data_IF_850499018463
#
_entry.id   IF_850499018463
#
_cell.length_a   1.000
_cell.length_b   1.000
_cell.length_c   1.000
_cell.angle_alpha   90.00
_cell.angle_beta   90.00
_cell.angle_gamma   90.00
#
_symmetry.space_group_name_H-M   'P 1'
#
loop_
_entity.id
_entity.type
_entity.pdbx_description
1 polymer ?
#
# COMPACT_ATOMS: atom_id res chain seq x y z
N UNK A 1 30.96 23.70 -8.60
CA UNK A 1 29.45 24.72 -8.01
C UNK A 1 28.67 23.95 -7.32
N UNK A 2 28.20 24.47 -6.49
CA UNK A 2 26.91 24.08 -5.40
C UNK A 2 25.80 23.50 -6.56
N UNK A 3 25.36 22.77 -7.60
CA UNK A 3 23.94 22.97 -7.75
C UNK A 3 23.11 22.72 -6.80
N UNK A 4 22.15 24.22 -6.85
CA UNK A 4 21.30 24.34 -6.33
C UNK A 4 19.79 23.62 -6.50
N UNK A 5 18.84 22.50 -5.55
CA UNK A 5 17.83 21.91 -5.95
C UNK A 5 16.88 22.31 -6.37
N UNK A 6 17.11 23.81 -6.79
CA UNK A 6 15.54 24.31 -7.64
C UNK A 6 15.92 23.54 -9.09
N UNK A 7 17.02 23.61 -9.66
CA UNK A 7 17.14 23.24 -10.94
C UNK A 7 17.15 22.09 -11.16
N UNK A 8 16.59 20.98 -10.38
CA UNK A 8 16.33 19.91 -10.84
C UNK A 8 14.81 19.76 -11.14
N UNK A 9 13.77 20.71 -10.43
CA UNK A 9 12.06 20.77 -10.63
C UNK A 9 11.91 21.17 -12.02
N UNK A 10 10.65 20.24 -12.73
CA UNK A 10 9.88 20.68 -13.42
C UNK A 10 9.24 22.06 -13.49
N UNK A 11 9.25 22.64 -14.24
CA UNK A 11 8.96 24.13 -14.87
C UNK A 11 7.64 24.15 -15.53
N UNK A 12 6.67 24.54 -14.93
CA UNK A 12 5.37 24.65 -15.89
C UNK A 12 4.73 26.16 -15.70
N UNK A 13 4.00 27.09 -16.52
CA UNK A 13 4.02 28.30 -16.68
C UNK A 13 2.11 27.71 -16.64
N UNK A 14 1.44 28.89 -15.78
CA UNK A 14 0.16 28.69 -15.13
C UNK A 14 -0.41 30.00 -15.69
N UNK A 15 -1.48 29.99 -16.34
CA UNK A 15 -2.38 31.83 -16.86
C UNK A 15 -3.43 31.61 -15.91
N UNK A 16 -3.02 32.70 -14.89
CA UNK A 16 -4.10 32.48 -13.76
C UNK A 16 -5.35 33.61 -14.22
N UNK A 17 -6.72 33.46 -14.25
CA UNK A 17 -7.78 34.35 -13.79
C UNK A 17 -7.27 35.69 -13.16
N UNK A 18 -7.90 36.62 -13.35
CA UNK A 18 -7.84 38.44 -12.61
C UNK A 18 -7.74 37.43 -11.28
N UNK A 19 -7.09 38.38 -10.02
CA UNK A 19 -7.24 38.04 -8.49
C UNK A 19 -7.07 36.50 -8.33
N UNK A 20 -6.46 35.77 -8.37
CA UNK A 20 -6.59 34.31 -8.38
C UNK A 20 -5.03 34.30 -7.38
N UNK A 21 -3.88 34.74 -8.33
CA UNK A 21 -2.55 35.08 -7.79
C UNK A 21 -2.89 36.03 -6.41
N UNK A 22 -3.28 36.52 -6.16
CA UNK A 22 -3.66 37.54 -4.46
C UNK A 22 -4.16 36.37 -4.03
N UNK A 23 -5.41 35.75 -3.91
CA UNK A 23 -5.67 34.85 -3.17
C UNK A 23 -5.03 33.75 -2.54
N UNK A 24 -4.09 32.83 -3.55
CA UNK A 24 -2.88 32.39 -3.39
C UNK A 24 -1.91 33.14 -2.55
N UNK A 25 -1.57 34.11 -2.62
CA UNK A 25 -0.50 34.56 -1.90
C UNK A 25 -0.60 34.71 -0.69
N UNK A 26 -2.14 35.16 -0.07
CA UNK A 26 -2.63 35.35 1.32
C UNK A 26 -2.83 33.73 1.96
N UNK A 27 -3.15 32.64 0.96
CA UNK A 27 -3.38 31.35 1.52
C UNK A 27 -1.97 30.91 1.84
N UNK A 28 -0.77 31.58 0.96
CA UNK A 28 0.69 30.80 1.84
C UNK A 28 1.11 31.95 2.74
N UNK A 29 0.80 33.22 2.62
CA UNK A 29 1.00 33.64 3.86
C UNK A 29 0.18 33.16 5.10
N UNK A 30 -0.97 32.66 5.66
CA UNK A 30 -1.42 32.26 6.22
C UNK A 30 -0.93 30.82 6.68
N UNK A 31 -0.43 30.22 5.50
CA UNK A 31 -0.01 28.66 5.25
C UNK A 31 1.48 28.39 5.80
N UNK A 32 2.29 29.49 6.10
CA UNK A 32 3.39 29.68 6.52
C UNK A 32 4.36 29.11 5.65
N UNK A 33 3.83 29.48 4.38
CA UNK A 33 4.68 28.41 2.82
C UNK A 33 5.22 29.75 2.16
N UNK A 34 5.77 29.41 0.91
CA UNK A 34 6.06 30.17 0.04
C UNK A 34 5.05 30.10 -0.67
N UNK A 35 4.37 30.79 -1.92
CA UNK A 35 3.33 30.96 -2.88
C UNK A 35 3.67 29.67 -4.04
N UNK A 36 4.98 29.32 -4.36
CA UNK A 36 5.00 27.90 -4.58
C UNK A 36 4.60 26.72 -3.85
N UNK A 37 5.16 26.70 -3.06
CA UNK A 37 4.76 25.63 -1.87
C UNK A 37 3.46 24.80 -1.62
N UNK A 38 2.81 26.53 -1.26
CA UNK A 38 1.34 26.45 -1.32
C UNK A 38 0.57 25.99 -2.63
N UNK A 39 1.39 25.91 -3.87
CA UNK A 39 0.67 25.73 -5.37
C UNK A 39 0.66 24.12 -4.90
N UNK A 40 1.83 23.85 -4.75
CA UNK A 40 2.24 22.17 -5.03
C UNK A 40 1.56 21.78 -3.53
N UNK A 41 1.25 22.15 -2.86
CA UNK A 41 0.44 21.57 -1.91
C UNK A 41 -0.98 21.18 -1.87
N UNK A 42 -1.64 22.18 -2.54
CA UNK A 42 -2.88 22.36 -3.25
C UNK A 42 -3.21 21.42 -4.21
N UNK A 43 -1.99 21.03 -5.19
CA UNK A 43 -2.26 19.96 -6.38
C UNK A 43 -2.24 18.90 -5.75
N UNK A 44 -1.11 18.65 -4.80
CA UNK A 44 -0.92 17.39 -4.38
C UNK A 44 -2.09 16.86 -3.12
N UNK A 45 -2.88 17.63 -2.54
CA UNK A 45 -3.97 17.40 -2.32
C UNK A 45 -4.92 17.15 -3.14
N UNK A 46 -5.13 17.60 -3.94
CA UNK A 46 -6.29 17.51 -5.36
C UNK A 46 -5.80 15.95 -6.30
N UNK A 47 -4.41 16.09 -6.48
CA UNK A 47 -4.19 14.88 -7.33
C UNK A 47 -2.62 14.33 -6.61
N UNK A 48 -2.99 13.56 -5.72
CA UNK A 48 -2.01 12.95 -5.17
C UNK A 48 -1.14 11.95 -6.01
N UNK A 49 -0.30 11.88 -5.36
CA UNK A 49 0.90 10.84 -6.30
C UNK A 49 0.00 9.24 -6.22
N UNK A 50 0.02 8.43 -7.32
CA UNK A 50 -0.63 7.55 -7.52
C UNK A 50 -0.35 6.66 -6.26
N UNK A 51 -1.13 5.91 -5.53
CA UNK A 51 -0.25 5.15 -4.25
C UNK A 51 0.41 4.09 -5.09
N UNK A 52 1.60 3.38 -4.97
CA UNK A 52 2.36 2.86 -5.72
C UNK A 52 1.93 1.44 -5.15
N UNK A 53 1.13 0.70 -5.89
CA UNK A 53 0.81 -1.05 -5.73
C UNK A 53 1.80 -1.54 -5.87
N UNK A 54 2.86 -1.57 -4.82
CA UNK A 54 4.72 -2.40 -4.98
C UNK A 54 3.29 -3.31 -5.58
N UNK A 55 4.61 -4.52 -6.47
CA UNK A 55 3.50 -6.23 -7.25
C UNK A 55 3.32 -6.76 -6.04
N UNK A 56 3.84 -6.69 -4.07
CA UNK A 56 3.54 -7.54 -3.04
C UNK A 56 1.79 -7.18 -2.58
N UNK A 57 1.30 -5.82 -3.21
CA UNK A 57 0.04 -5.86 -3.12
C UNK A 57 -0.62 -6.65 -4.47
N UNK A 58 -0.01 -6.39 -5.52
CA UNK A 58 -0.75 -6.99 -6.93
C UNK A 58 -1.10 -8.48 -6.49
N UNK A 59 -0.09 -9.32 -6.27
CA UNK A 59 0.54 -10.39 -5.79
C UNK A 59 -1.03 -10.68 -4.80
N UNK A 60 -0.60 -9.76 -3.39
CA UNK A 60 -1.43 -10.20 -2.33
C UNK A 60 -3.24 -10.41 -2.90
N UNK A 61 -3.75 -9.54 -3.62
CA UNK A 61 -4.83 -9.47 -4.18
C UNK A 61 -5.66 -10.76 -4.84
N UNK A 62 -4.48 -10.90 -5.71
CA UNK A 62 -4.11 -12.15 -6.69
C UNK A 62 -4.66 -13.67 -5.83
N UNK A 63 -3.99 -13.78 -4.57
CA UNK A 63 -4.12 -14.64 -3.78
C UNK A 63 -5.39 -14.90 -3.01
N UNK A 64 -5.86 -13.30 -2.78
CA UNK A 64 -7.60 -13.33 -1.98
C UNK A 64 -8.29 -14.01 -2.90
N UNK A 65 -8.42 -13.47 -4.41
CA UNK A 65 -9.21 -13.22 -5.56
C UNK A 65 -9.10 -15.12 -5.99
N UNK A 66 -7.79 -15.73 -5.66
CA UNK A 66 -7.59 -17.42 -5.61
C UNK A 66 -8.41 -18.23 -5.33
N UNK A 67 -8.46 -17.54 -4.12
CA UNK A 67 -9.37 -18.39 -2.54
C UNK A 67 -10.75 -17.90 -2.71
N UNK A 68 -11.64 -16.65 -2.79
CA UNK A 68 -12.61 -16.72 -3.07
C UNK A 68 -13.02 -17.05 -4.07
N UNK A 69 -12.72 -17.10 -5.58
CA UNK A 69 -12.91 -18.09 -6.79
C UNK A 69 -13.24 -19.42 -6.12
N UNK A 70 -13.53 -20.34 -5.20
CA UNK A 70 -13.61 -21.26 -4.69
C UNK A 70 -15.33 -21.92 -5.02
N UNK A 71 -15.53 -22.91 -5.51
CA UNK A 71 -16.51 -23.39 -5.75
C UNK A 71 -17.26 -24.63 -4.45
N UNK A 72 -16.97 -24.85 -3.54
CA UNK A 72 -16.98 -25.16 -2.14
C UNK A 72 -15.68 -25.10 -1.32
N UNK A 73 -16.15 -25.42 -0.03
CA UNK A 73 -15.54 -25.42 1.15
C UNK A 73 -14.28 -26.43 0.83
N UNK A 74 -13.99 -27.79 0.27
CA UNK A 74 -12.98 -28.32 0.06
C UNK A 74 -11.72 -27.55 -1.04
N UNK A 75 -12.46 -27.23 -2.12
CA UNK A 75 -11.84 -26.14 -3.34
C UNK A 75 -10.98 -25.15 -2.43
N UNK A 76 -11.99 -24.75 -1.44
CA UNK A 76 -11.33 -23.24 -0.59
C UNK A 76 -10.55 -23.52 0.25
N UNK A 77 -10.02 -25.21 0.85
CA UNK A 77 -9.14 -25.50 1.89
C UNK A 77 -7.77 -25.95 0.88
N UNK A 78 -8.56 -26.43 -0.04
CA UNK A 78 -7.20 -26.84 -1.04
C UNK A 78 -6.60 -25.75 -1.52
N UNK A 79 -7.16 -24.95 -2.24
CA UNK A 79 -6.31 -23.40 -2.39
C UNK A 79 -5.70 -22.74 -1.43
N UNK A 80 -6.29 -22.59 -0.24
CA UNK A 80 -5.68 -22.36 0.45
C UNK A 80 -3.98 -22.72 0.99
N UNK A 81 -4.54 -24.08 1.22
CA UNK A 81 -3.33 -24.69 1.17
C UNK A 81 -1.75 -24.60 0.22
N UNK A 82 -2.53 -24.36 -0.92
CA UNK A 82 -1.65 -24.50 -2.23
C UNK A 82 -0.86 -22.95 -1.82
N UNK A 83 -1.68 -21.97 -1.57
CA UNK A 83 -1.27 -20.21 -1.20
C UNK A 83 -0.31 -20.48 0.18
N UNK A 84 -0.64 -21.23 0.96
CA UNK A 84 0.20 -20.88 2.24
C UNK A 84 1.87 -21.77 2.06
N UNK A 85 1.76 -22.94 1.07
CA UNK A 85 3.00 -23.75 0.66
C UNK A 85 3.87 -22.67 -0.30
N UNK A 86 3.37 -22.03 -1.41
CA UNK A 86 3.94 -21.16 -1.96
C UNK A 86 4.43 -19.88 -1.40
N UNK A 87 3.67 -19.53 0.21
CA UNK A 87 4.20 -18.26 0.67
C UNK A 87 5.39 -18.90 1.84
N UNK A 88 5.42 -19.81 1.75
CA UNK A 88 6.14 -20.59 2.75
C UNK A 88 7.71 -20.96 2.02
N UNK A 89 7.31 -21.34 0.53
CA UNK A 89 8.43 -21.25 -0.50
C UNK A 89 9.16 -20.35 -0.71
N UNK A 90 8.39 -19.15 -0.78
CA UNK A 90 8.99 -17.57 -0.73
C UNK A 90 9.74 -17.12 0.46
N UNK A 91 9.89 -18.07 1.66
CA UNK A 91 10.16 -17.60 2.86
C UNK A 91 9.35 -16.19 3.23
N UNK A 92 7.95 -16.53 3.00
CA UNK A 92 7.38 -15.83 3.86
C UNK A 92 7.04 -15.99 5.59
N UNK A 93 6.90 -15.28 6.07
CA UNK A 93 6.66 -15.39 7.72
C UNK A 93 4.82 -15.32 7.50
N UNK A 94 4.17 -15.01 6.74
CA UNK A 94 2.78 -14.73 7.07
C UNK A 94 1.61 -16.27 6.29
N UNK A 95 0.84 -16.70 6.56
CA UNK A 95 -0.08 -17.71 6.56
C UNK A 95 -1.50 -17.41 6.71
N UNK A 96 -2.10 -17.81 5.31
CA UNK A 96 -3.51 -17.37 5.52
C UNK A 96 -4.29 -18.45 6.47
N UNK A 97 -5.90 -18.43 6.42
CA UNK A 97 -6.33 -19.12 7.28
C UNK A 97 -8.07 -18.69 6.80
N UNK A 98 -8.91 -19.86 6.46
CA UNK A 98 -10.42 -19.87 6.85
C UNK A 98 -10.87 -19.54 8.37
N UNK A 99 -12.04 -18.94 8.12
CA UNK A 99 -12.99 -18.53 9.57
C UNK A 99 -13.77 -19.89 9.66
N UNK A 100 -13.63 -20.63 11.04
CA UNK A 100 -14.62 -21.74 11.15
C UNK A 100 -16.36 -21.33 10.85
N UNK A 101 -16.70 -19.88 11.04
CA UNK A 101 -17.26 -19.39 10.70
C UNK A 101 -17.94 -19.41 9.09
N UNK A 102 -19.17 -19.17 8.80
CA UNK A 102 -19.94 -18.20 7.41
C UNK A 102 -20.22 -17.12 8.17
N UNK A 103 -20.06 -16.27 7.40
CA UNK A 103 -20.85 -14.68 7.14
C UNK A 103 -22.08 -14.82 6.90
N UNK A 104 -22.91 -13.69 7.07
CA UNK A 104 -24.33 -13.77 6.54
C UNK A 104 -24.67 -13.91 5.02
N UNK A 105 -23.54 -13.54 4.65
CA UNK A 105 -23.24 -13.79 2.63
C UNK A 105 -23.18 -15.56 2.76
N UNK A 106 -23.14 -16.27 3.30
CA UNK A 106 -22.55 -17.61 3.13
C UNK A 106 -20.96 -17.85 2.79
N UNK A 107 -20.13 -16.83 2.72
CA UNK A 107 -18.44 -16.96 2.45
C UNK A 107 -18.43 -17.34 4.07
N UNK A 108 -16.61 -17.57 3.53
CA UNK A 108 -15.80 -18.04 4.54
C UNK A 108 -14.76 -16.29 4.60
N UNK A 109 -15.04 -16.09 6.06
CA UNK A 109 -13.82 -14.96 6.18
C UNK A 109 -11.97 -15.39 6.15
N UNK A 110 -11.02 -14.72 5.18
CA UNK A 110 -9.72 -15.11 5.57
C UNK A 110 -8.76 -14.27 6.42
N UNK A 111 -8.26 -15.27 7.68
CA UNK A 111 -7.63 -14.51 8.47
C UNK A 111 -6.03 -14.22 7.59
N UNK A 112 -5.69 -13.52 8.21
CA UNK A 112 -3.82 -13.54 8.07
C UNK A 112 -3.32 -13.81 9.23
N UNK A 113 -2.33 -14.53 9.45
CA UNK A 113 -1.55 -14.85 10.52
C UNK A 113 -0.34 -15.02 10.26
N UNK A 114 0.84 -14.19 11.31
CA UNK A 114 2.42 -14.38 10.86
C UNK A 114 3.00 -15.51 12.05
N UNK A 115 3.17 -16.13 11.30
CA UNK A 115 4.62 -17.38 12.25
C UNK A 115 5.96 -16.41 12.21
N UNK A 116 5.95 -16.37 13.68
CA UNK A 116 7.31 -16.13 14.03
C UNK A 116 8.50 -17.30 13.68
N UNK A 117 9.34 -16.96 13.16
CA UNK A 117 10.44 -18.25 13.05
C UNK A 117 10.90 -18.89 14.51
N UNK A 118 10.70 -19.68 14.37
CA UNK A 118 11.52 -20.56 15.36
C UNK A 118 12.93 -20.02 15.53
N UNK A 119 13.24 -19.45 16.48
CA UNK A 119 14.74 -19.22 16.81
C UNK A 119 15.69 -20.52 16.69
N UNK A 120 16.30 -20.90 16.16
CA UNK A 120 17.03 -22.15 16.30
C UNK A 120 17.81 -22.11 17.21
N UNK A 121 17.28 -22.95 18.53
CA UNK A 121 18.34 -23.07 19.70
C UNK A 121 19.74 -23.09 19.50
N UNK A 122 20.51 -21.84 20.42
CA UNK A 122 21.53 -21.85 20.87
C UNK A 122 22.17 -23.01 21.62
N UNK A 123 22.59 -23.80 20.60
CA UNK A 123 23.43 -25.40 21.15
C UNK A 123 24.31 -24.66 22.13
N UNK A 124 24.58 -24.88 23.45
CA UNK A 124 25.65 -24.76 24.38
C UNK A 124 27.52 -24.80 24.23
N UNK A 125 27.64 -23.12 24.42
CA UNK A 125 29.33 -23.57 24.26
C UNK A 125 29.73 -23.50 25.88
N UNK A 126 30.12 -24.90 26.50
CA UNK A 126 30.14 -25.35 27.36
C UNK A 126 32.29 -25.26 26.50
#
# INVERSE_FOLDING_TARGET
>A
MSDAPSQTQDKFIVRLPDGLRGRIKSAAEANNRSMNAEIVATLEERYPAPVPVSPAYDEMYGLMDHIDAAVDDEDAERRLQKVNESLKALGRSLRLKLSGQRSASGSREIFMTFETPKRAGSQDAD
#
